data_IF_478360028860
#
_entry.id   IF_478360028860
#
_cell.length_a   1.000
_cell.length_b   1.000
_cell.length_c   1.000
_cell.angle_alpha   90.00
_cell.angle_beta   90.00
_cell.angle_gamma   90.00
#
_symmetry.space_group_name_H-M   'P 1'
#
loop_
_entity.id
_entity.type
_entity.pdbx_description
1 polymer ?
#
# COMPACT_ATOMS: atom_id res chain seq x y z
N UNK A 1 6.45 10.05 -13.32
CA UNK A 1 5.99 8.59 -13.09
C UNK A 1 7.20 7.62 -13.41
N UNK A 2 7.51 7.66 -15.06
CA UNK A 2 8.66 6.58 -15.72
C UNK A 2 9.61 6.66 -14.71
N UNK A 3 10.43 7.80 -14.43
CA UNK A 3 11.66 7.41 -13.96
C UNK A 3 11.60 7.13 -12.39
N UNK A 4 10.70 7.73 -11.55
CA UNK A 4 10.16 6.36 -10.07
C UNK A 4 9.79 5.53 -10.34
N UNK A 5 9.35 4.65 -11.44
CA UNK A 5 9.21 3.08 -11.75
C UNK A 5 10.21 2.80 -11.64
N UNK A 6 11.00 3.60 -12.28
CA UNK A 6 12.57 2.60 -12.75
C UNK A 6 13.32 2.71 -11.42
N UNK A 7 13.36 3.56 -11.12
CA UNK A 7 13.90 4.14 -9.46
C UNK A 7 13.67 2.90 -8.49
N UNK A 8 12.23 3.04 -8.14
CA UNK A 8 11.72 1.12 -7.15
C UNK A 8 11.84 -0.02 -7.90
N UNK A 9 12.16 -0.24 -9.19
CA UNK A 9 12.29 -1.34 -9.86
C UNK A 9 13.73 -1.63 -8.87
N UNK A 10 14.80 -0.53 -9.87
CA UNK A 10 16.03 -0.66 -9.03
C UNK A 10 16.25 -0.68 -7.72
N UNK A 11 15.22 -0.32 -7.42
CA UNK A 11 15.81 -0.55 -5.67
C UNK A 11 15.41 -1.75 -5.10
N UNK A 12 14.57 -2.51 -5.68
CA UNK A 12 14.17 -3.78 -5.62
C UNK A 12 15.26 -4.96 -6.06
N UNK A 13 16.06 -4.13 -6.92
CA UNK A 13 17.33 -5.26 -7.82
C UNK A 13 18.49 -5.15 -6.80
N UNK A 14 18.38 -3.81 -6.00
CA UNK A 14 19.20 -3.86 -4.90
C UNK A 14 19.01 -4.88 -3.41
N UNK A 15 17.79 -4.74 -3.24
CA UNK A 15 17.64 -5.31 -2.08
C UNK A 15 17.67 -6.99 -2.91
N UNK A 16 17.21 -7.43 -3.70
CA UNK A 16 17.20 -8.87 -3.88
C UNK A 16 18.53 -8.94 -4.34
N UNK A 17 20.03 -8.62 -4.54
CA UNK A 17 21.13 -8.84 -4.77
C UNK A 17 21.64 -8.89 -3.01
N UNK A 18 21.22 -8.48 -2.24
CA UNK A 18 21.61 -8.51 -0.97
C UNK A 18 21.62 -9.90 -0.09
N UNK A 19 22.48 -10.51 0.28
CA UNK A 19 22.35 -12.15 1.09
C UNK A 19 21.84 -11.46 2.72
N UNK A 20 22.71 -10.68 3.28
CA UNK A 20 21.73 -10.10 4.59
C UNK A 20 20.16 -9.31 4.83
N UNK A 21 19.18 -9.32 3.15
CA UNK A 21 18.28 -9.14 3.56
C UNK A 21 17.09 -10.27 2.92
N UNK A 22 16.10 -10.58 3.78
CA UNK A 22 15.05 -11.44 3.48
C UNK A 22 14.15 -11.20 2.32
N UNK A 23 14.70 -11.12 1.22
CA UNK A 23 13.88 -10.56 -0.21
C UNK A 23 12.65 -11.46 -0.04
N UNK A 24 12.67 -12.80 0.25
CA UNK A 24 11.50 -13.64 0.48
C UNK A 24 10.17 -12.75 0.50
N UNK A 25 9.89 -12.19 1.90
CA UNK A 25 9.25 -11.45 2.49
C UNK A 25 9.27 -10.01 2.33
N UNK A 26 9.65 -9.40 0.89
CA UNK A 26 9.67 -8.05 0.63
C UNK A 26 8.29 -7.55 0.88
N UNK A 27 8.23 -6.20 1.47
CA UNK A 27 6.70 -5.65 1.91
C UNK A 27 7.05 -4.06 1.19
N UNK A 28 5.63 -4.05 1.13
CA UNK A 28 5.62 -2.59 0.84
C UNK A 28 4.95 -1.60 2.02
N UNK A 29 5.60 -0.52 2.47
CA UNK A 29 4.76 0.66 3.50
C UNK A 29 4.96 1.68 2.60
N UNK A 30 3.53 2.59 2.64
CA UNK A 30 3.36 3.69 1.89
C UNK A 30 2.67 4.63 2.72
N UNK A 31 3.26 5.82 2.72
CA UNK A 31 2.11 7.01 3.82
C UNK A 31 1.85 8.15 3.17
N UNK A 32 0.25 8.14 3.30
CA UNK A 32 -0.13 9.37 2.60
C UNK A 32 0.17 9.36 0.67
N UNK A 33 1.20 10.37 0.35
CA UNK A 33 1.95 9.93 -0.93
C UNK A 33 2.30 8.83 -1.55
N UNK A 34 3.10 8.06 -0.32
CA UNK A 34 3.86 7.16 -0.79
C UNK A 34 2.53 6.04 -0.69
N UNK A 35 1.68 5.97 0.00
CA UNK A 35 0.11 5.49 -0.25
C UNK A 35 -0.28 5.34 -1.41
N UNK A 36 -0.66 6.73 -2.48
CA UNK A 36 -1.13 6.92 -3.54
C UNK A 36 0.10 6.11 -4.47
N UNK A 37 1.08 6.03 -4.56
CA UNK A 37 2.39 5.73 -5.65
C UNK A 37 2.35 4.81 -5.52
N UNK A 38 1.66 3.52 -4.17
CA UNK A 38 2.01 2.66 -4.14
C UNK A 38 0.70 1.82 -4.89
N UNK A 39 0.08 2.63 -5.15
CA UNK A 39 -1.22 1.81 -6.46
C UNK A 39 -0.51 1.46 -7.84
N UNK A 40 0.26 2.34 -8.08
CA UNK A 40 1.21 2.14 -9.72
C UNK A 40 2.49 1.55 -8.96
N UNK A 41 3.34 1.81 -7.59
CA UNK A 41 4.84 1.17 -8.14
C UNK A 41 4.13 -0.61 -7.33
N UNK A 42 3.29 -1.45 -6.58
CA UNK A 42 3.04 -2.37 -6.40
C UNK A 42 2.06 -2.86 -7.91
N UNK A 43 1.44 -2.25 -8.75
CA UNK A 43 1.30 -3.08 -10.15
C UNK A 43 2.18 -3.67 -10.48
N UNK A 44 3.47 -2.53 -10.92
CA UNK A 44 4.57 -3.04 -12.03
C UNK A 44 5.71 -3.78 -12.07
N UNK A 45 6.08 -3.90 -10.30
CA UNK A 45 6.57 -5.22 -9.85
C UNK A 45 5.68 -6.21 -9.22
N UNK A 46 6.09 -7.14 -9.38
CA UNK A 46 5.58 -8.24 -8.61
C UNK A 46 6.35 -9.11 -7.63
N UNK A 47 7.15 -8.56 -6.95
CA UNK A 47 8.49 -9.07 -6.34
C UNK A 47 7.90 -8.90 -4.48
N UNK A 48 7.15 -7.62 -4.50
CA UNK A 48 6.53 -7.19 -3.50
C UNK A 48 5.45 -8.35 -2.75
N UNK A 49 5.24 -8.95 -1.37
CA UNK A 49 4.73 -10.00 -1.46
C UNK A 49 3.24 -9.71 -0.53
N UNK A 50 3.68 -8.63 0.09
CA UNK A 50 2.36 -7.91 0.79
C UNK A 50 2.30 -6.08 0.99
N UNK A 51 1.21 -5.40 1.26
CA UNK A 51 1.97 -4.44 1.43
C UNK A 51 1.06 -3.47 2.94
N UNK A 52 1.49 -2.67 3.18
CA UNK A 52 0.95 -1.84 3.43
C UNK A 52 0.80 -0.43 3.91
N UNK A 53 -0.39 0.07 3.33
CA UNK A 53 -1.10 1.64 2.86
C UNK A 53 -1.44 2.53 3.98
N UNK A 54 -0.82 3.26 4.36
CA UNK A 54 -1.27 4.09 5.57
C UNK A 54 -1.72 5.52 5.12
N UNK A 55 -3.13 6.24 5.94
CA UNK A 55 -3.65 7.67 5.03
C UNK A 55 -3.85 7.93 3.70
N UNK A 56 -3.67 6.74 3.10
CA UNK A 56 -3.72 6.88 1.19
C UNK A 56 -5.70 6.73 1.07
N UNK A 57 -5.48 7.08 -0.66
CA UNK A 57 -6.53 6.98 -1.52
C UNK A 57 -6.47 7.21 -2.96
N UNK A 58 -7.82 7.19 -3.81
CA UNK A 58 -7.37 7.64 -4.92
C UNK A 58 -7.54 9.34 -4.94
N UNK A 59 -6.98 10.05 -6.12
CA UNK A 59 -7.08 11.77 -5.97
C UNK A 59 -8.56 11.61 -7.01
N UNK A 60 -8.76 12.65 -6.35
CA UNK A 60 -10.20 13.30 -7.12
C UNK A 60 -10.06 13.97 -8.16
N UNK A 61 -8.72 14.36 -8.69
CA UNK A 61 -8.44 15.16 -9.78
C UNK A 61 -8.24 14.05 -10.73
N UNK A 62 -8.74 14.82 -11.83
CA UNK A 62 -8.10 13.47 -12.73
C UNK A 62 -7.34 13.74 -13.54
N UNK A 63 -6.40 12.74 -13.56
CA UNK A 63 -4.85 12.67 -14.00
C UNK A 63 -5.08 12.15 -15.86
N UNK A 64 -4.05 12.02 -16.23
CA UNK A 64 -3.91 11.32 -17.39
C UNK A 64 -3.57 9.28 -17.47
N UNK A 65 -4.39 9.13 -18.39
CA UNK A 65 -4.93 7.10 -18.06
C UNK A 65 -3.24 6.89 -17.96
N UNK A 66 -2.34 7.42 -18.48
CA UNK A 66 -1.22 6.68 -18.41
C UNK A 66 -0.14 6.35 -16.88
N UNK A 67 -1.34 7.18 -16.16
CA UNK A 67 -0.65 7.65 -15.02
C UNK A 67 -1.17 7.39 -13.96
N UNK A 68 -2.71 7.06 -13.96
CA UNK A 68 -4.01 7.14 -12.99
C UNK A 68 -3.56 5.92 -11.96
N UNK A 69 -3.65 6.36 -10.81
CA UNK A 69 -3.69 5.56 -10.02
C UNK A 69 -4.66 4.32 -9.69
N UNK A 70 -5.93 4.91 -10.31
CA UNK A 70 -7.13 4.00 -9.97
C UNK A 70 -7.26 2.63 -11.31
N UNK A 71 -6.25 3.10 -12.72
CA UNK A 71 -5.97 2.01 -13.58
C UNK A 71 -5.33 1.16 -13.16
N UNK A 72 -4.03 1.56 -12.23
CA UNK A 72 -3.20 0.09 -11.68
C UNK A 72 -3.39 -0.57 -10.39
N UNK A 73 -4.50 0.12 -9.70
CA UNK A 73 -5.04 -0.20 -8.87
C UNK A 73 -5.45 -1.53 -8.92
N UNK A 74 -6.28 -1.79 -9.73
CA UNK A 74 -6.86 -3.29 -10.28
C UNK A 74 -5.70 -4.09 -10.52
N UNK A 75 -4.30 -3.94 -10.57
CA UNK A 75 -3.31 -4.94 -10.76
C UNK A 75 -2.45 -5.52 -9.88
N UNK A 76 -3.41 -4.49 -8.46
CA UNK A 76 -2.24 -5.10 -7.39
C UNK A 76 -3.32 -6.25 -6.47
N UNK A 77 -2.23 -8.07 -6.75
CA UNK A 77 -3.43 -9.00 -6.15
C UNK A 77 -2.84 -9.19 -5.49
N UNK A 78 -1.43 -8.54 -4.30
CA UNK A 78 -1.04 -9.57 -2.74
C UNK A 78 -1.67 -8.70 -1.60
N UNK A 79 -1.99 -9.63 -0.77
CA UNK A 79 -2.41 -9.16 0.44
C UNK A 79 -1.99 -7.90 0.82
N UNK A 80 -2.86 -6.84 0.78
CA UNK A 80 -2.99 -5.53 1.24
C UNK A 80 -3.68 -4.99 2.44
N UNK A 81 -3.04 -4.60 3.43
CA UNK A 81 -3.51 -3.55 4.85
C UNK A 81 -4.05 -2.27 4.12
N UNK A 82 -5.23 -1.38 4.68
CA UNK A 82 -5.16 0.04 4.71
C UNK A 82 -5.25 0.46 6.31
N UNK A 83 -4.53 1.45 6.48
CA UNK A 83 -4.80 1.96 7.63
C UNK A 83 -5.65 3.70 7.29
N UNK A 84 -6.57 4.11 7.82
CA UNK A 84 -7.16 5.18 7.39
C UNK A 84 -7.94 6.18 8.98
N UNK A 85 -7.37 7.21 8.38
CA UNK A 85 -8.76 8.34 9.37
C UNK A 85 -9.96 8.50 8.56
N UNK A 86 -10.89 8.37 8.98
CA UNK A 86 -12.36 8.77 8.97
C UNK A 86 -12.52 10.08 8.31
N UNK A 87 -11.90 11.07 9.14
CA UNK A 87 -12.00 12.55 9.35
C UNK A 87 -10.85 13.02 8.14
N UNK A 88 -10.15 12.03 7.61
CA UNK A 88 -8.87 12.74 6.89
C UNK A 88 -9.51 13.65 5.54
N UNK A 89 -9.44 15.02 5.92
CA UNK A 89 -9.75 16.50 4.73
C UNK A 89 -8.85 16.03 3.53
N UNK A 90 -7.54 15.35 3.30
CA UNK A 90 -6.70 15.14 2.27
C UNK A 90 -7.25 14.29 1.36
N UNK A 91 -7.70 13.06 1.94
CA UNK A 91 -7.98 11.71 0.75
C UNK A 91 -9.18 11.89 1.83
N UNK A 92 -10.09 12.14 1.14
CA UNK A 92 -12.04 12.09 2.04
C UNK A 92 -12.17 10.14 1.68
N UNK A 93 -12.66 10.12 2.65
CA UNK A 93 -13.32 8.38 2.79
C UNK A 93 -14.36 7.78 2.02
N UNK A 94 -15.51 8.47 1.57
CA UNK A 94 -16.33 8.14 0.37
C UNK A 94 -15.85 8.23 -0.67
N UNK A 95 -15.27 9.31 -1.26
CA UNK A 95 -14.89 9.70 -2.02
C UNK A 95 -13.40 9.27 -2.82
N UNK A 96 -12.21 8.26 -2.15
CA UNK A 96 -11.02 8.53 -2.36
C UNK A 96 -10.77 7.49 -1.59
N UNK A 97 -10.82 7.09 -0.58
CA UNK A 97 -10.26 5.51 -0.08
C UNK A 97 -11.08 4.20 -0.54
N UNK A 98 -12.89 4.48 -0.10
CA UNK A 98 -13.62 3.18 -0.20
C UNK A 98 -13.37 2.36 -1.94
N UNK A 99 -13.12 3.77 -2.61
CA UNK A 99 -12.90 3.55 -4.31
C UNK A 99 -11.90 3.02 -4.33
N UNK A 100 -10.59 3.25 -3.61
CA UNK A 100 -9.50 2.95 -3.75
C UNK A 100 -9.27 0.92 -3.09
N UNK A 101 -10.22 0.50 -2.07
CA UNK A 101 -10.46 -0.47 -1.75
C UNK A 101 -11.21 -1.50 -2.70
N UNK A 102 -12.00 -0.93 -3.27
CA UNK A 102 -12.73 -1.51 -4.15
C UNK A 102 -12.52 -2.04 -5.73
N UNK A 103 -11.60 -0.79 -6.00
CA UNK A 103 -10.57 -1.39 -6.70
C UNK A 103 -9.32 -2.24 -7.09
N UNK A 104 -9.32 -2.76 -5.76
CA UNK A 104 -7.92 -3.71 -5.46
C UNK A 104 -8.52 -4.97 -6.73
N UNK A 105 -7.63 -5.81 -7.38
CA UNK A 105 -7.32 -6.86 -7.81
C UNK A 105 -7.13 -7.94 -6.91
N UNK A 106 -6.77 -7.59 -5.20
CA UNK A 106 -6.45 -8.60 -4.01
C UNK A 106 -7.44 -9.11 -3.56
N UNK A 107 -7.60 -10.39 -3.00
CA UNK A 107 -9.14 -10.87 -3.17
C UNK A 107 -9.33 -10.32 -1.73
N UNK A 108 -10.32 -10.39 -1.18
CA UNK A 108 -11.39 -9.70 -0.14
C UNK A 108 -10.40 -10.53 1.35
N UNK A 109 -10.61 -11.61 1.24
CA UNK A 109 -10.20 -12.54 2.52
C UNK A 109 -8.65 -11.95 2.32
N UNK A 110 -7.84 -11.62 1.39
CA UNK A 110 -6.74 -10.54 1.73
C UNK A 110 -6.38 -9.00 1.76
N UNK A 111 -7.84 -8.72 2.04
CA UNK A 111 -7.58 -6.91 2.24
C UNK A 111 -8.19 -7.01 4.03
N UNK A 112 -7.52 -6.55 4.21
CA UNK A 112 -7.83 -5.70 5.27
C UNK A 112 -7.96 -4.11 5.59
N UNK A 113 -8.99 -3.10 5.90
CA UNK A 113 -9.19 -1.65 5.98
C UNK A 113 -9.54 -1.28 7.18
N UNK A 114 -8.65 -0.70 8.05
CA UNK A 114 -8.63 -0.01 9.63
C UNK A 114 -9.38 1.65 9.40
N UNK A 115 -10.36 1.63 9.98
CA UNK A 115 -11.10 3.02 9.83
C UNK A 115 -10.72 3.86 11.35
N UNK A 116 -10.26 4.61 11.35
CA UNK A 116 -10.20 5.48 12.79
C UNK A 116 -10.96 6.41 12.73
N UNK A 117 -11.79 6.21 13.58
CA UNK A 117 -12.97 7.23 13.82
C UNK A 117 -12.64 8.74 14.67
N UNK A 118 -12.66 9.96 14.40
CA UNK A 118 -12.35 11.30 14.96
C UNK A 118 -10.58 11.22 14.33
N UNK A 119 -10.28 10.26 13.45
CA UNK A 119 -8.92 10.52 13.26
C UNK A 119 -9.16 11.19 11.68
N UNK A 120 -8.07 12.50 11.58
CA UNK A 120 -7.94 12.98 10.43
C UNK A 120 -6.40 12.27 9.70
N UNK A 121 -6.22 13.11 8.49
CA UNK A 121 -4.73 12.53 7.60
C UNK A 121 -3.70 11.73 8.78
N UNK A 122 -3.40 12.79 9.72
CA UNK A 122 -2.10 12.37 10.23
C UNK A 122 -2.58 10.86 11.90
N UNK A 123 -2.46 9.91 11.44
CA UNK A 123 -2.44 8.85 12.02
C UNK A 123 -1.48 8.59 12.96
N UNK A 124 -2.04 7.99 14.53
CA UNK A 124 -0.68 8.09 15.32
C UNK A 124 -0.51 6.73 15.13
N UNK A 125 1.16 7.27 15.86
CA UNK A 125 2.46 6.43 15.49
C UNK A 125 2.19 5.14 16.34
N UNK A 126 1.69 4.70 17.62
CA UNK A 126 1.73 3.48 18.20
C UNK A 126 0.24 2.72 17.59
N UNK A 127 -0.26 3.24 16.74
CA UNK A 127 -1.47 2.59 15.87
C UNK A 127 -0.74 2.02 14.41
N UNK A 128 0.30 3.04 14.00
CA UNK A 128 0.58 2.83 12.87
C UNK A 128 1.37 1.16 13.12
N UNK A 129 2.69 1.31 14.18
CA UNK A 129 3.28 0.28 14.62
C UNK A 129 2.63 -1.01 15.46
N UNK A 130 1.96 -0.69 16.07
CA UNK A 130 0.88 -1.82 16.42
C UNK A 130 0.53 -2.50 15.32
N UNK A 131 -0.53 -2.12 14.48
CA UNK A 131 -1.21 -2.72 12.85
C UNK A 131 -0.06 -3.66 11.94
N UNK A 132 1.36 -2.77 11.63
CA UNK A 132 2.35 -2.74 11.18
C UNK A 132 3.16 -4.44 11.36
N UNK A 133 3.10 -4.32 12.82
CA UNK A 133 3.82 -5.29 13.64
C UNK A 133 2.74 -6.78 13.50
N UNK A 134 1.53 -6.65 13.77
CA UNK A 134 0.61 -7.45 13.76
C UNK A 134 0.18 -8.49 12.03
N UNK A 135 0.35 -7.32 11.19
CA UNK A 135 0.06 -7.59 9.53
C UNK A 135 1.74 -8.40 8.89
N UNK A 136 2.46 -7.83 9.42
CA UNK A 136 4.00 -8.45 9.02
C UNK A 136 3.60 -10.52 9.99
N UNK A 137 3.88 -10.13 11.38
CA UNK A 137 3.32 -11.59 11.51
C UNK A 137 2.14 -12.10 11.37
N UNK A 138 1.38 -11.79 10.52
CA UNK A 138 -0.12 -12.27 9.71
C UNK A 138 0.68 -13.33 8.45
N UNK A 139 1.28 -12.54 7.67
CA UNK A 139 2.04 -12.57 6.46
C UNK A 139 3.38 -13.44 6.08
N UNK A 140 4.13 -13.47 7.59
CA UNK A 140 5.01 -13.98 7.47
C UNK A 140 5.25 -15.21 8.15
N UNK A 141 4.53 -15.43 8.46
CA UNK A 141 4.23 -16.86 9.11
C UNK A 141 4.71 -18.15 9.04
N UNK A 142 4.97 -17.74 7.95
CA UNK A 142 5.69 -19.37 7.58
C UNK A 142 7.60 -19.46 7.24
N UNK A 143 8.11 -18.69 8.08
CA UNK A 143 9.76 -18.69 8.07
C UNK A 143 9.87 -18.83 9.12
N UNK A 144 9.32 -18.25 10.55
CA UNK A 144 9.87 -17.95 11.12
C UNK A 144 9.59 -19.76 12.18
N UNK A 145 10.25 -21.02 12.04
CA UNK A 145 9.94 -21.99 12.44
C UNK A 145 11.71 -22.01 12.34
#
# INVERSE_FOLDING_TARGET
>A
IIKMGKDYKRSIDYIESRDDLDFKNLSYMGYSWGSIMGNIMLAIDDRVKFAFLIAGGLEVQKTKQEIDPAIFTRRITMPVMHINGKNDGVFEYYSSKIPMQKLLGTPQEDQEMIVLEGVGHIIPEDIIIGNHLRWLKKNIKNNFK
#
